data_IF_929100757888
#
_entry.id   IF_929100757888
#
_cell.length_a   1.000
_cell.length_b   1.000
_cell.length_c   1.000
_cell.angle_alpha   90.00
_cell.angle_beta   90.00
_cell.angle_gamma   90.00
#
_symmetry.space_group_name_H-M   'P 1'
#
loop_
_entity.id
_entity.type
_entity.pdbx_description
1 polymer ?
#
# COMPACT_ATOMS: atom_id res chain seq x y z
N UNK A 1 -20.36 3.79 12.12
CA UNK A 1 -19.58 3.37 12.94
C UNK A 1 -18.44 3.86 13.01
N UNK A 2 -17.42 4.37 14.12
CA UNK A 2 -15.74 5.06 13.88
C UNK A 2 -15.16 3.76 14.35
N UNK A 3 -14.15 2.98 13.03
CA UNK A 3 -13.53 1.83 13.57
C UNK A 3 -12.17 2.41 14.45
N UNK A 4 -12.29 1.37 15.79
CA UNK A 4 -11.07 2.00 16.24
C UNK A 4 -9.72 1.55 16.31
N UNK A 5 -9.11 2.04 16.42
CA UNK A 5 -7.65 2.62 16.08
C UNK A 5 -6.59 1.27 15.43
N UNK A 6 -7.02 0.62 16.20
CA UNK A 6 -6.21 -0.63 16.44
C UNK A 6 -6.66 -1.30 14.90
N UNK A 7 -8.26 -1.29 14.28
CA UNK A 7 -8.69 -1.97 13.19
C UNK A 7 -8.54 -0.87 11.77
N UNK A 8 -7.73 0.25 12.01
CA UNK A 8 -7.43 0.93 11.13
C UNK A 8 -5.92 0.78 11.01
N UNK A 9 -5.50 0.11 11.92
CA UNK A 9 -4.23 0.09 11.24
C UNK A 9 -4.05 -1.53 11.09
N UNK A 10 -4.91 -2.59 11.39
CA UNK A 10 -5.13 -3.52 10.91
C UNK A 10 -5.62 -3.79 9.33
N UNK A 11 -6.43 -3.23 9.17
CA UNK A 11 -7.02 -2.82 7.63
C UNK A 11 -6.12 -2.39 6.69
N UNK A 12 -5.09 -1.15 6.83
CA UNK A 12 -3.75 -0.69 6.50
C UNK A 12 -3.08 -2.07 6.47
N UNK A 13 -2.72 -2.52 7.53
CA UNK A 13 -1.53 -4.26 7.02
C UNK A 13 -2.40 -4.84 6.19
N UNK A 14 -3.69 -5.06 5.77
CA UNK A 14 -3.87 -5.97 4.78
C UNK A 14 -4.14 -5.42 3.65
N UNK A 15 -4.51 -4.28 3.53
CA UNK A 15 -4.04 -2.98 1.92
C UNK A 15 -2.50 -3.46 1.85
N UNK A 16 -1.97 -2.77 2.89
CA UNK A 16 -0.71 -3.11 2.37
C UNK A 16 -0.20 -4.47 1.60
N UNK A 17 -0.66 -6.04 2.32
CA UNK A 17 -0.51 -6.96 1.77
C UNK A 17 -1.09 -7.52 0.13
N UNK A 18 -1.65 -6.69 0.41
CA UNK A 18 -2.74 -6.48 -1.37
C UNK A 18 -1.79 -5.71 -1.95
N UNK A 19 -1.07 -4.71 -1.94
CA UNK A 19 -0.47 -4.12 -2.89
C UNK A 19 0.90 -4.67 -3.26
N UNK A 20 1.11 -5.54 -2.32
CA UNK A 20 2.74 -6.41 -2.50
C UNK A 20 2.09 -7.44 -3.59
N UNK A 21 1.14 -7.90 -3.01
CA UNK A 21 0.64 -8.73 -4.24
C UNK A 21 0.55 -8.49 -5.36
N UNK A 22 -0.16 -7.37 -5.71
CA UNK A 22 -0.23 -6.67 -7.22
C UNK A 22 0.96 -6.54 -7.62
N UNK A 23 1.92 -5.82 -6.80
CA UNK A 23 3.14 -5.68 -6.96
C UNK A 23 4.19 -7.08 -8.00
N UNK A 24 3.87 -7.56 -7.45
CA UNK A 24 4.34 -9.19 -7.32
C UNK A 24 3.67 -9.71 -8.89
N UNK A 25 2.15 -9.54 -9.10
CA UNK A 25 1.58 -10.26 -10.10
C UNK A 25 2.22 -9.00 -11.33
N UNK A 26 2.54 -7.85 -10.98
CA UNK A 26 2.30 -6.86 -12.31
C UNK A 26 3.75 -7.75 -12.51
N UNK A 27 4.75 -7.47 -12.01
CA UNK A 27 6.28 -7.96 -12.13
C UNK A 27 5.99 -9.13 -13.68
N UNK A 28 5.46 -10.10 -12.69
CA UNK A 28 5.12 -11.46 -13.21
C UNK A 28 4.59 -11.19 -14.82
N UNK A 29 3.57 -10.35 -14.96
CA UNK A 29 2.90 -9.99 -16.22
C UNK A 29 4.09 -9.29 -16.89
N UNK A 30 4.59 -8.35 -16.79
CA UNK A 30 5.60 -7.90 -17.82
C UNK A 30 6.77 -9.20 -17.77
N UNK A 31 7.37 -9.72 -16.61
CA UNK A 31 8.34 -10.52 -17.42
C UNK A 31 7.92 -11.52 -18.42
N UNK A 32 6.54 -11.98 -18.28
CA UNK A 32 5.69 -12.69 -19.50
C UNK A 32 5.52 -12.03 -20.60
N UNK A 33 5.90 -11.00 -20.92
CA UNK A 33 5.30 -10.08 -22.43
C UNK A 33 4.34 -9.69 -22.27
N UNK A 34 3.30 -9.80 -21.39
CA UNK A 34 1.98 -9.75 -21.50
C UNK A 34 1.79 -8.18 -21.36
N UNK A 35 2.48 -7.23 -20.45
CA UNK A 35 2.39 -6.12 -20.82
C UNK A 35 3.69 -5.03 -21.04
N UNK A 36 3.34 -4.52 -21.83
CA UNK A 36 4.28 -3.56 -22.72
C UNK A 36 5.11 -2.80 -22.06
N UNK A 37 6.53 -2.13 -22.13
CA UNK A 37 7.65 -1.74 -21.24
C UNK A 37 7.17 -0.36 -20.88
N UNK A 38 5.85 0.61 -21.69
CA UNK A 38 5.58 1.92 -21.57
C UNK A 38 4.54 2.06 -20.28
N UNK A 39 3.41 0.32 -20.66
CA UNK A 39 2.58 0.46 -19.41
C UNK A 39 2.90 0.25 -18.28
N UNK A 40 3.89 -0.68 -18.14
CA UNK A 40 4.66 -1.44 -16.93
C UNK A 40 5.06 -0.08 -16.03
N UNK A 41 5.70 0.72 -16.85
CA UNK A 41 6.70 2.01 -16.25
C UNK A 41 5.42 3.08 -15.32
N UNK A 42 4.16 3.29 -16.98
CA UNK A 42 2.69 4.14 -15.71
C UNK A 42 2.15 3.40 -14.35
N UNK A 43 1.99 2.03 -15.05
CA UNK A 43 1.17 1.27 -13.86
C UNK A 43 1.97 1.16 -12.36
N UNK A 44 3.38 0.80 -12.92
CA UNK A 44 3.78 0.75 -11.42
C UNK A 44 4.27 1.78 -10.85
N UNK A 45 4.36 3.05 -11.44
CA UNK A 45 4.48 4.19 -10.96
C UNK A 45 3.67 4.50 -9.77
N UNK A 46 2.07 4.57 -10.29
CA UNK A 46 0.36 4.12 -9.64
C UNK A 46 0.93 3.24 -8.80
N UNK A 47 1.22 2.33 -8.71
CA UNK A 47 1.51 1.43 -7.24
C UNK A 47 2.58 1.46 -6.59
N UNK A 48 3.54 2.18 -6.77
CA UNK A 48 4.10 2.83 -6.43
C UNK A 48 3.89 3.84 -5.26
N UNK A 49 3.04 4.82 -5.51
CA UNK A 49 2.19 4.98 -5.38
C UNK A 49 1.27 5.21 -4.02
N UNK A 50 0.78 4.11 -4.22
CA UNK A 50 -0.13 3.79 -3.33
C UNK A 50 0.42 3.01 -2.85
N UNK A 51 1.77 2.66 -2.33
CA UNK A 51 2.21 1.56 -1.48
C UNK A 51 2.55 2.97 -0.54
N UNK A 52 3.22 4.37 -0.83
CA UNK A 52 3.94 5.38 -0.16
C UNK A 52 2.68 6.11 0.44
N UNK A 53 1.42 5.96 -0.23
CA UNK A 53 -0.13 6.15 0.43
C UNK A 53 -0.26 5.75 2.04
N UNK A 54 -0.61 4.26 1.84
CA UNK A 54 -0.35 3.28 2.32
C UNK A 54 0.22 3.12 4.05
N UNK A 55 1.77 3.11 3.49
CA UNK A 55 2.80 3.33 4.60
C UNK A 55 2.87 4.96 5.20
N UNK A 56 2.38 5.80 4.52
CA UNK A 56 2.36 7.21 4.97
C UNK A 56 1.40 6.80 5.90
N UNK A 57 0.05 6.66 5.78
CA UNK A 57 -1.09 6.56 6.75
C UNK A 57 -1.18 5.39 7.75
N UNK A 58 -0.49 4.56 7.68
CA UNK A 58 0.24 3.98 8.66
C UNK A 58 1.10 4.22 10.02
N UNK A 59 2.15 4.84 9.00
CA UNK A 59 3.11 5.76 9.94
C UNK A 59 2.28 7.10 10.88
N UNK A 60 1.48 6.77 10.09
CA UNK A 60 0.58 8.45 10.87
C UNK A 60 -0.02 7.72 12.16
N UNK A 61 -0.47 7.01 11.81
CA UNK A 61 -1.78 6.45 12.75
C UNK A 61 -0.65 5.83 14.03
N UNK A 62 0.14 5.05 13.82
CA UNK A 62 0.98 4.44 14.88
C UNK A 62 1.81 5.66 15.38
N UNK A 63 2.04 6.66 14.94
CA UNK A 63 2.75 7.99 15.60
C UNK A 63 1.45 8.60 16.75
N UNK A 64 0.53 8.58 16.32
CA UNK A 64 -0.76 9.12 16.66
C UNK A 64 -0.87 8.37 18.29
N UNK A 65 -0.40 6.87 18.47
CA UNK A 65 -1.25 5.78 19.32
C UNK A 65 -0.23 6.40 20.18
N UNK A 66 1.22 6.37 19.91
CA UNK A 66 2.17 6.58 20.52
C UNK A 66 2.32 8.19 21.62
N UNK A 67 1.81 8.84 21.11
CA UNK A 67 1.45 10.22 21.56
C UNK A 67 0.59 10.62 22.58
N UNK A 68 1.10 10.14 24.26
CA UNK A 68 -0.10 10.22 25.20
C UNK A 68 -0.40 11.66 25.11
N UNK A 69 -2.09 11.69 25.17
CA UNK A 69 -2.82 13.09 25.57
C UNK A 69 -2.44 14.00 26.51
N UNK A 70 -1.44 14.82 26.35
CA UNK A 70 -0.91 16.01 27.62
C UNK A 70 -2.15 17.10 27.26
#
# INVERSE_FOLDING_TARGET
MYAPMQIRIELLQEASGKVDSIRFFFQLLWEAQLVPNNQYISLGSEIENLGKMIGGWKKGLVSKQMKPST
#
